data_IF_547489504565
#
_entry.id   IF_547489504565
#
_cell.length_a   1.000
_cell.length_b   1.000
_cell.length_c   1.000
_cell.angle_alpha   90.00
_cell.angle_beta   90.00
_cell.angle_gamma   90.00
#
_symmetry.space_group_name_H-M   'P 1'
#
loop_
_entity.id
_entity.type
_entity.pdbx_description
1 polymer ?
#
# COMPACT_ATOMS: atom_id res chain seq x y z
N UNK A 1 -8.66 -13.28 -22.31
CA UNK A 1 -8.56 -12.99 -21.28
C UNK A 1 -6.53 -13.48 -21.74
N UNK A 2 -5.89 -12.99 -21.32
CA UNK A 2 -4.05 -13.05 -21.50
C UNK A 2 -3.67 -13.52 -20.29
N UNK A 3 -3.43 -14.90 -20.38
CA UNK A 3 -2.82 -15.70 -18.94
C UNK A 3 -1.03 -15.78 -19.38
N UNK A 4 -0.71 -15.64 -18.14
CA UNK A 4 1.09 -15.72 -18.15
C UNK A 4 1.36 -16.49 -17.32
N UNK A 5 2.32 -17.59 -17.66
CA UNK A 5 2.72 -18.95 -16.60
C UNK A 5 3.61 -17.51 -15.93
N UNK A 6 4.04 -18.04 -14.42
CA UNK A 6 4.30 -17.47 -13.44
C UNK A 6 5.13 -18.73 -12.60
N UNK A 7 6.44 -18.91 -12.50
CA UNK A 7 7.01 -20.03 -12.01
C UNK A 7 7.81 -19.36 -10.66
N UNK A 8 7.50 -19.36 -9.23
CA UNK A 8 7.88 -19.09 -8.01
C UNK A 8 8.80 -19.76 -7.22
N UNK A 9 9.62 -19.51 -6.42
CA UNK A 9 10.16 -20.31 -5.83
C UNK A 9 9.87 -19.98 -4.15
N UNK A 10 8.86 -21.21 -3.59
CA UNK A 10 8.15 -20.65 -2.31
C UNK A 10 9.01 -21.83 -1.35
N UNK A 11 8.66 -21.88 -0.14
CA UNK A 11 8.95 -22.52 0.97
C UNK A 11 7.64 -24.20 0.76
N UNK A 12 7.72 -25.10 0.84
CA UNK A 12 6.94 -26.56 0.85
C UNK A 12 6.00 -25.93 1.68
N UNK A 13 6.32 -25.17 2.73
CA UNK A 13 5.10 -25.47 3.93
C UNK A 13 4.18 -24.32 3.61
N UNK A 14 4.45 -22.88 3.60
CA UNK A 14 3.58 -22.54 2.66
C UNK A 14 2.68 -22.95 1.65
N UNK A 15 3.01 -23.59 0.54
CA UNK A 15 2.34 -24.10 -0.82
C UNK A 15 1.21 -25.26 0.20
N UNK A 16 1.80 -26.01 0.81
CA UNK A 16 0.63 -26.54 1.52
C UNK A 16 -0.21 -26.19 3.01
N UNK A 17 0.45 -25.22 3.27
CA UNK A 17 -0.66 -24.44 4.04
C UNK A 17 -1.84 -23.56 3.06
N UNK A 18 -1.30 -22.87 1.82
CA UNK A 18 -1.98 -22.36 0.64
C UNK A 18 -3.17 -23.24 0.01
N UNK A 19 -2.56 -24.47 -0.10
CA UNK A 19 -3.79 -25.50 -0.70
C UNK A 19 -4.92 -25.92 0.27
N UNK A 20 -4.69 -25.98 1.49
CA UNK A 20 -5.66 -26.48 2.40
C UNK A 20 -6.39 -25.30 2.23
N UNK A 21 -6.10 -23.82 2.57
CA UNK A 21 -6.76 -22.85 2.83
C UNK A 21 -7.64 -22.76 1.30
N UNK A 22 -7.24 -22.50 0.44
CA UNK A 22 -7.92 -22.66 -1.16
C UNK A 22 -8.75 -23.52 -0.67
N UNK A 23 -9.08 -25.00 -0.44
CA UNK A 23 -9.86 -26.22 -0.74
C UNK A 23 -11.48 -25.53 0.43
N UNK A 24 -10.76 -25.46 1.12
CA UNK A 24 -11.64 -24.93 2.72
C UNK A 24 -12.45 -23.69 2.17
N UNK A 25 -11.76 -22.72 1.23
CA UNK A 25 -12.70 -21.57 1.21
C UNK A 25 -13.06 -21.50 -0.41
N UNK A 26 -13.05 -22.56 -1.05
CA UNK A 26 -13.87 -23.11 -2.67
C UNK A 26 -12.92 -21.93 -3.20
N UNK A 27 -11.68 -21.64 -3.06
CA UNK A 27 -10.68 -20.96 -4.17
C UNK A 27 -9.56 -21.74 -4.49
N UNK A 28 -8.91 -20.85 -5.63
CA UNK A 28 -7.80 -21.50 -6.09
C UNK A 28 -6.58 -21.02 -5.94
N UNK A 29 -5.27 -21.86 -5.40
CA UNK A 29 -4.18 -20.97 -5.07
C UNK A 29 -3.76 -20.02 -5.94
N UNK A 30 -4.28 -20.19 -7.73
CA UNK A 30 -3.81 -19.48 -9.02
C UNK A 30 -4.60 -17.98 -8.37
N UNK A 31 -6.00 -18.34 -8.07
CA UNK A 31 -6.39 -17.07 -7.64
C UNK A 31 -6.10 -15.88 -6.46
N UNK A 32 -6.09 -16.77 -5.58
CA UNK A 32 -5.52 -16.43 -4.39
C UNK A 32 -3.72 -15.75 -4.47
N UNK A 33 -2.99 -16.04 -5.76
CA UNK A 33 -1.83 -15.25 -5.78
C UNK A 33 -1.99 -14.19 -6.35
N UNK A 34 -2.77 -14.57 -7.60
CA UNK A 34 -3.38 -13.47 -8.60
C UNK A 34 -4.12 -11.89 -7.76
N UNK A 35 -4.76 -12.40 -7.09
CA UNK A 35 -5.48 -11.15 -6.04
C UNK A 35 -4.48 -10.48 -5.28
N UNK A 36 -3.70 -11.12 -4.68
CA UNK A 36 -2.49 -10.93 -3.77
C UNK A 36 -1.89 -9.90 -4.65
N UNK A 37 -1.00 -10.31 -6.05
CA UNK A 37 -0.29 -9.76 -6.93
C UNK A 37 -1.20 -8.51 -7.31
N UNK A 38 -2.32 -8.26 -7.49
CA UNK A 38 -2.94 -7.16 -7.89
C UNK A 38 -3.43 -5.69 -6.94
N UNK A 39 -3.30 -6.53 -5.63
CA UNK A 39 -3.29 -5.43 -4.81
C UNK A 39 -1.55 -4.61 -4.08
N UNK A 40 -0.77 -5.26 -5.00
CA UNK A 40 -0.19 -4.89 -4.60
C UNK A 40 0.81 -3.58 -5.16
N UNK A 41 0.24 -2.26 -4.24
CA UNK A 41 0.64 -0.50 -4.22
C UNK A 41 2.04 -0.74 -6.46
N UNK A 42 1.61 -0.06 -7.32
CA UNK A 42 2.59 0.00 -8.43
C UNK A 42 2.53 1.57 -8.27
N UNK A 43 2.35 2.26 -7.51
CA UNK A 43 3.10 3.57 -7.25
C UNK A 43 3.21 4.24 -5.70
N UNK A 44 4.51 4.40 -5.61
CA UNK A 44 4.89 4.81 -4.44
C UNK A 44 3.33 5.79 -3.73
N UNK A 45 3.45 6.25 -2.40
CA UNK A 45 1.86 6.64 -1.86
C UNK A 45 1.06 7.16 -2.68
N UNK A 46 0.23 6.40 -2.74
CA UNK A 46 -1.12 7.41 -3.66
C UNK A 46 -1.68 8.68 -2.90
N UNK A 47 -1.45 10.00 -2.86
CA UNK A 47 -1.27 10.74 -2.34
C UNK A 47 -3.16 11.20 -2.50
N UNK A 48 -3.78 11.11 -1.46
CA UNK A 48 -5.30 11.40 -1.48
C UNK A 48 -5.75 12.91 -2.25
N UNK A 49 -6.52 13.20 -3.23
CA UNK A 49 -6.98 13.83 -3.80
C UNK A 49 -6.60 15.54 -3.02
N UNK A 50 -6.97 15.37 -2.02
CA UNK A 50 -7.21 16.79 -0.95
C UNK A 50 -5.30 16.45 -0.69
N UNK A 51 -4.60 15.63 -0.44
CA UNK A 51 -3.52 15.14 0.16
C UNK A 51 -1.97 16.02 -1.42
N UNK A 52 -2.93 16.00 -2.54
CA UNK A 52 -2.08 15.72 -3.72
C UNK A 52 -1.93 17.77 -4.10
N UNK A 53 -3.26 18.18 -3.60
CA UNK A 53 -3.46 19.41 -3.52
C UNK A 53 -2.87 20.82 -2.67
N UNK A 54 -2.20 19.85 -1.72
CA UNK A 54 -1.51 20.89 -0.69
C UNK A 54 -0.15 20.64 -0.96
N UNK A 55 -0.02 19.75 -1.60
CA UNK A 55 1.68 19.65 -2.25
C UNK A 55 2.46 20.65 -3.14
N UNK A 56 3.39 21.29 -2.48
CA UNK A 56 3.55 22.48 -3.56
C UNK A 56 3.59 23.96 -2.71
N UNK A 57 1.93 23.80 -1.48
CA UNK A 57 1.98 25.11 -1.60
C UNK A 57 2.38 26.08 -0.58
N UNK A 58 3.46 25.30 0.36
CA UNK A 58 4.42 25.54 1.30
C UNK A 58 5.69 25.97 0.06
N UNK A 59 6.38 27.39 0.96
CA UNK A 59 7.11 27.85 -0.41
C UNK A 59 8.39 26.64 0.77
N UNK A 60 9.12 26.36 -0.12
CA UNK A 60 10.85 26.13 0.19
C UNK A 60 11.26 26.37 1.69
N UNK A 61 11.07 27.71 1.54
CA UNK A 61 11.90 28.22 2.71
C UNK A 61 11.24 28.29 3.90
N UNK A 62 10.31 27.55 4.17
CA UNK A 62 9.55 27.56 5.82
C UNK A 62 10.11 26.78 6.60
N UNK A 63 10.77 27.36 7.89
CA UNK A 63 10.91 26.69 9.14
C UNK A 63 9.81 25.82 9.65
N UNK A 64 10.43 24.47 9.76
CA UNK A 64 9.77 23.69 10.77
C UNK A 64 9.09 24.26 12.16
N UNK A 65 10.56 24.92 12.82
CA UNK A 65 10.37 25.62 14.11
C UNK A 65 9.31 26.66 14.02
N UNK A 66 9.32 27.23 13.08
CA UNK A 66 8.47 28.74 12.94
C UNK A 66 6.89 28.20 12.67
N UNK A 67 6.86 27.03 12.27
CA UNK A 67 5.15 26.32 11.81
C UNK A 67 4.90 25.87 13.37
N UNK A 68 5.56 25.49 13.83
CA UNK A 68 5.53 24.66 15.44
C UNK A 68 4.83 25.98 16.70
N UNK A 69 5.68 27.05 16.09
CA UNK A 69 5.63 28.07 16.94
C UNK A 69 4.47 28.73 16.85
N UNK A 70 4.01 28.91 15.49
CA UNK A 70 2.38 29.41 15.06
C UNK A 70 1.59 28.59 15.36
N UNK A 71 1.38 26.91 15.93
CA UNK A 71 0.92 26.18 16.43
C UNK A 71 0.73 26.07 17.62
N UNK A 72 2.07 26.24 18.67
CA UNK A 72 1.33 26.22 19.80
C UNK A 72 0.84 27.62 20.04
N UNK A 73 0.94 29.16 19.64
CA UNK A 73 0.30 30.21 19.85
C UNK A 73 -1.22 29.79 19.37
N UNK A 74 -1.54 29.60 18.19
CA UNK A 74 -2.53 28.83 17.82
C UNK A 74 -3.74 28.09 18.82
N UNK A 75 -3.43 27.34 19.31
CA UNK A 75 -3.86 26.50 20.55
C UNK A 75 -3.58 26.41 21.71
N UNK A 76 -2.80 27.38 22.25
CA UNK A 76 -2.42 27.56 23.22
C UNK A 76 -3.88 27.83 23.84
N UNK A 77 -4.41 27.05 24.90
CA UNK A 77 -5.52 27.15 25.48
C UNK A 77 -5.06 28.19 26.83
#
# INVERSE_FOLDING_TARGET
>A
MSATKLTLLVEKEIVEHAKRYSEQHGTSLSRLVSQALAHLPTDGPTLSPAVSRLVGLLPANISIEEHRAYLSKKHAL
#
